data_IF_635758697017
#
_entry.id   IF_635758697017
#
_cell.length_a   1.000
_cell.length_b   1.000
_cell.length_c   1.000
_cell.angle_alpha   90.00
_cell.angle_beta   90.00
_cell.angle_gamma   90.00
#
_symmetry.space_group_name_H-M   'P 1'
#
loop_
_entity.id
_entity.type
_entity.pdbx_description
1 polymer ?
#
# COMPACT_ATOMS: atom_id res chain seq x y z
N UNK A 1 -9.82 2.20 0.81
CA UNK A 1 -9.10 0.89 0.54
C UNK A 1 -8.21 0.65 1.71
N UNK A 2 -7.54 1.63 2.31
CA UNK A 2 -6.22 1.18 3.23
C UNK A 2 -6.66 0.07 3.99
N UNK A 3 -7.47 0.00 4.62
CA UNK A 3 -8.24 -1.09 5.87
C UNK A 3 -8.37 -2.13 4.79
N UNK A 4 -9.06 -2.05 3.73
CA UNK A 4 -9.20 -3.37 3.07
C UNK A 4 -7.54 -3.71 2.45
N UNK A 5 -6.56 -3.13 1.83
CA UNK A 5 -5.56 -3.85 1.93
C UNK A 5 -4.97 -3.94 2.69
N UNK A 6 -4.83 -3.17 3.88
CA UNK A 6 -4.70 -3.96 5.43
C UNK A 6 -5.15 -5.45 5.73
N UNK A 7 -6.42 -5.36 5.61
CA UNK A 7 -7.05 -7.05 5.86
C UNK A 7 -6.46 -8.08 5.04
N UNK A 8 -6.28 -7.72 3.62
CA UNK A 8 -5.66 -8.56 2.91
C UNK A 8 -4.29 -8.81 3.03
N UNK A 9 -3.34 -8.18 3.26
CA UNK A 9 -2.22 -8.85 3.78
C UNK A 9 -2.03 -9.10 5.15
N UNK A 10 -2.79 -9.04 6.15
CA UNK A 10 -2.83 -9.63 7.07
C UNK A 10 -3.04 -11.09 6.72
N UNK A 11 -4.29 -11.37 6.01
CA UNK A 11 -5.00 -12.56 5.10
C UNK A 11 -3.55 -13.17 5.13
N UNK A 12 -3.14 -12.92 3.77
CA UNK A 12 -1.69 -13.27 3.14
C UNK A 12 -0.70 -14.15 3.80
N UNK A 13 -0.24 -13.20 5.07
CA UNK A 13 0.95 -13.46 6.03
C UNK A 13 0.39 -14.49 6.98
N UNK A 14 -0.79 -14.98 7.10
CA UNK A 14 -1.42 -15.56 8.01
C UNK A 14 -1.43 -17.01 7.58
N UNK A 15 -1.63 -17.18 6.45
CA UNK A 15 -1.21 -18.38 5.12
C UNK A 15 0.30 -18.99 4.97
N UNK A 16 1.38 -18.09 5.48
CA UNK A 16 2.49 -18.07 5.85
C UNK A 16 3.15 -18.29 6.76
N UNK A 17 2.68 -18.06 8.45
CA UNK A 17 3.26 -18.10 9.50
C UNK A 17 2.17 -17.81 10.43
N UNK A 18 2.24 -18.43 11.82
CA UNK A 18 1.33 -18.44 12.52
C UNK A 18 1.85 -17.12 13.43
N UNK A 19 0.94 -16.08 13.92
CA UNK A 19 0.87 -14.88 14.80
C UNK A 19 1.86 -15.13 15.68
N UNK A 20 1.87 -16.41 16.73
CA UNK A 20 2.50 -16.65 17.99
C UNK A 20 4.29 -16.64 17.22
N UNK A 21 4.53 -16.63 15.91
CA UNK A 21 5.79 -16.97 15.79
C UNK A 21 6.28 -15.49 15.00
N UNK A 22 6.24 -14.37 15.63
CA UNK A 22 6.16 -12.81 15.45
C UNK A 22 7.40 -12.32 14.25
N UNK A 23 8.49 -13.16 14.43
CA UNK A 23 9.26 -12.53 13.35
C UNK A 23 8.89 -13.49 12.12
N UNK A 24 8.41 -14.96 11.88
CA UNK A 24 8.24 -15.63 10.90
C UNK A 24 6.81 -14.79 10.26
N UNK A 25 6.10 -14.24 10.71
CA UNK A 25 4.95 -13.29 10.86
C UNK A 25 5.10 -12.09 10.39
N UNK A 26 6.41 -11.47 10.79
CA UNK A 26 6.77 -10.16 10.18
C UNK A 26 8.01 -10.23 8.80
N UNK A 27 8.09 -11.35 8.82
CA UNK A 27 8.49 -10.97 7.62
C UNK A 27 7.60 -11.89 6.59
N UNK A 28 6.66 -12.98 6.85
CA UNK A 28 5.24 -12.63 5.90
C UNK A 28 4.88 -11.18 5.66
N UNK A 29 4.43 -10.50 6.32
CA UNK A 29 4.06 -9.35 6.30
C UNK A 29 4.80 -8.17 5.31
N UNK A 30 6.13 -8.99 5.25
CA UNK A 30 6.89 -7.71 4.57
C UNK A 30 7.36 -8.13 2.88
N UNK A 31 6.80 -9.74 2.63
CA UNK A 31 6.72 -10.13 1.82
C UNK A 31 5.31 -9.28 0.80
N UNK A 32 4.40 -8.49 1.25
CA UNK A 32 3.12 -8.07 1.16
C UNK A 32 2.69 -8.52 -0.03
N UNK A 33 2.39 -9.50 -0.01
CA UNK A 33 2.23 -10.98 -1.17
C UNK A 33 0.44 -10.70 -1.42
N UNK A 34 -0.44 -9.31 -1.92
CA UNK A 34 -1.39 -9.46 -1.86
C UNK A 34 -1.79 -8.51 -3.21
N UNK A 35 -2.71 -8.74 -3.75
CA UNK A 35 -3.38 -7.49 -4.45
C UNK A 35 -4.20 -6.23 -4.17
N UNK A 36 -3.12 -5.25 -4.28
CA UNK A 36 -3.67 -4.48 -3.27
C UNK A 36 -4.61 -3.23 -4.62
N UNK A 37 -5.93 -2.79 -3.62
CA UNK A 37 -6.49 -1.60 -4.52
C UNK A 37 -5.79 -0.45 -5.00
N UNK A 38 -4.80 -0.69 -4.79
CA UNK A 38 -4.01 0.37 -5.58
C UNK A 38 -2.83 0.43 -6.35
N UNK A 39 -3.02 -0.78 -6.53
CA UNK A 39 -2.20 -1.34 -7.94
C UNK A 39 -1.25 -1.71 -7.22
N UNK A 40 0.58 -1.89 -8.07
CA UNK A 40 1.85 -2.45 -7.95
C UNK A 40 1.73 -2.07 -6.05
N UNK A 41 2.18 -2.76 -5.10
CA UNK A 41 2.53 -2.46 -3.76
C UNK A 41 3.64 -3.51 -2.90
N UNK A 42 4.38 -2.58 -2.36
CA UNK A 42 5.26 -3.01 -1.63
C UNK A 42 6.06 -2.26 -0.59
N UNK A 43 6.99 -2.61 0.29
CA UNK A 43 7.59 -2.09 1.58
C UNK A 43 8.81 -1.48 1.21
N UNK A 44 9.11 -0.21 1.47
CA UNK A 44 10.35 0.65 1.41
C UNK A 44 11.01 0.02 2.35
N UNK A 45 12.86 0.00 2.66
CA UNK A 45 13.81 -0.90 3.77
C UNK A 45 12.79 -0.11 5.22
N UNK A 46 12.33 0.98 5.02
CA UNK A 46 11.65 1.32 6.11
C UNK A 46 10.02 1.33 6.65
N UNK A 47 10.10 0.30 5.96
CA UNK A 47 8.60 -0.82 5.75
C UNK A 47 7.01 0.39 5.74
N UNK A 48 7.56 1.39 5.42
CA UNK A 48 6.55 2.37 4.67
C UNK A 48 6.33 2.19 3.01
N UNK A 49 4.93 2.03 2.78
CA UNK A 49 3.98 1.80 1.26
C UNK A 49 5.18 2.22 0.15
N UNK A 50 5.51 1.89 -0.65
CA UNK A 50 5.56 2.05 -1.70
C UNK A 50 4.82 1.63 -2.62
N UNK A 51 4.10 2.78 -3.14
CA UNK A 51 3.04 3.00 -4.45
C UNK A 51 3.03 4.26 -5.13
N UNK A 52 2.27 3.93 -6.38
CA UNK A 52 2.07 4.86 -7.22
C UNK A 52 1.27 6.12 -6.74
N UNK A 53 1.49 7.05 -6.80
CA UNK A 53 0.48 8.48 -6.99
C UNK A 53 -0.44 8.95 -8.07
N UNK A 54 -1.45 9.36 -7.52
CA UNK A 54 -2.50 10.02 -8.73
C UNK A 54 -3.07 11.57 -8.57
N UNK A 55 -2.49 12.41 -9.35
CA UNK A 55 -3.22 13.24 -9.75
C UNK A 55 -5.21 13.36 -9.52
N UNK A 56 -5.62 13.82 -8.83
CA UNK A 56 -7.23 13.89 -9.20
C UNK A 56 -7.78 15.34 -8.83
N UNK A 57 -9.20 15.56 -9.73
CA UNK A 57 -9.50 16.74 -9.69
C UNK A 57 -10.97 16.20 -9.52
N UNK A 58 -11.47 16.66 -8.35
CA UNK A 58 -12.87 17.03 -8.40
C UNK A 58 -13.51 17.43 -9.52
N UNK A 59 -14.94 17.13 -10.25
CA UNK A 59 -15.75 17.15 -11.39
C UNK A 59 -16.98 17.02 -10.73
N UNK A 60 -18.12 17.40 -11.63
CA UNK A 60 -19.29 16.97 -11.27
C UNK A 60 -20.21 16.08 -12.53
N UNK A 61 -20.37 15.08 -12.38
CA UNK A 61 -20.62 14.23 -13.33
C UNK A 61 -22.37 14.33 -13.26
N UNK A 62 -23.72 14.87 -13.55
CA UNK A 62 -24.97 15.27 -13.37
C UNK A 62 -24.79 15.50 -11.86
N UNK A 63 -25.45 14.89 -11.18
CA UNK A 63 -25.76 15.21 -9.55
C UNK A 63 -25.11 14.93 -8.87
N UNK A 64 -23.74 14.16 -8.92
CA UNK A 64 -22.60 13.72 -8.19
C UNK A 64 -21.52 14.33 -8.46
N UNK A 65 -20.75 14.95 -7.31
CA UNK A 65 -19.41 15.23 -7.64
C UNK A 65 -18.56 13.83 -6.81
N UNK A 66 -17.34 13.25 -8.18
CA UNK A 66 -16.55 12.36 -8.24
C UNK A 66 -14.98 13.02 -8.29
N UNK A 67 -13.47 11.93 -8.35
CA UNK A 67 -12.89 12.32 -8.90
C UNK A 67 -12.52 11.82 -9.80
N UNK A 68 -12.07 12.13 -10.85
CA UNK A 68 -11.16 12.01 -12.21
C UNK A 68 -10.16 11.98 -11.59
N UNK A 69 -9.22 10.43 -12.27
CA UNK A 69 -7.88 10.39 -12.60
C UNK A 69 -7.22 11.69 -13.51
N UNK A 70 -6.42 12.37 -13.18
CA UNK A 70 -5.60 12.70 -14.65
C UNK A 70 -4.72 12.63 -14.94
N UNK A 71 -3.57 11.91 -14.16
CA UNK A 71 -2.59 10.85 -14.40
C UNK A 71 -1.78 10.62 -13.46
N UNK A 72 -1.21 9.75 -13.56
CA UNK A 72 0.25 9.12 -12.38
C UNK A 72 0.87 9.98 -12.27
N UNK A 73 1.35 10.54 -11.13
CA UNK A 73 2.48 11.99 -10.62
C UNK A 73 3.51 11.41 -10.00
N UNK A 74 3.35 10.39 -9.37
CA UNK A 74 4.60 9.67 -8.72
C UNK A 74 4.37 8.05 -9.30
N UNK A 75 5.18 7.70 -9.70
CA UNK A 75 5.23 5.59 -10.22
C UNK A 75 5.72 5.36 -9.25
N UNK A 76 5.28 4.17 -8.56
CA UNK A 76 6.29 3.54 -7.40
C UNK A 76 7.00 4.04 -6.45
N UNK A 77 6.55 5.31 -5.79
CA UNK A 77 7.43 6.24 -5.18
C UNK A 77 7.60 5.62 -3.68
N UNK A 78 8.53 6.01 -3.21
CA UNK A 78 8.54 5.89 -1.89
C UNK A 78 8.32 7.22 -0.64
N UNK A 79 8.14 6.98 0.21
CA UNK A 79 8.14 8.42 1.15
C UNK A 79 9.88 9.28 1.22
N UNK A 80 9.45 10.71 1.57
CA UNK A 80 10.86 11.05 1.33
C UNK A 80 11.75 10.94 2.57
N UNK A 81 11.54 10.30 3.57
CA UNK A 81 12.87 10.07 4.50
C UNK A 81 12.68 8.70 5.21
N UNK A 82 12.55 8.03 3.92
CA UNK A 82 13.60 6.24 3.65
C UNK A 82 14.58 6.32 4.56
N UNK A 83 15.32 7.20 4.27
CA UNK A 83 17.18 7.30 4.55
C UNK A 83 17.22 8.15 5.81
N UNK A 84 16.34 8.34 6.29
CA UNK A 84 16.12 9.21 7.81
C UNK A 84 15.57 8.10 8.79
N UNK A 85 14.97 7.18 8.48
CA UNK A 85 14.51 6.27 9.17
C UNK A 85 15.15 4.65 9.28
N UNK A 86 15.77 4.37 10.70
CA UNK A 86 17.03 3.24 10.19
C UNK A 86 16.10 2.57 10.68
N UNK A 87 15.32 1.35 10.32
CA UNK A 87 14.82 -0.25 10.86
C UNK A 87 15.93 -1.67 10.46
#
# INVERSE_FOLDING_TARGET
>A
SQGFDTANLVISALEKADVKNADAFRDALRDANFESTRGDFSFASNQHPIQSIYARQVIQEGDVFTNKVLSMVLENHSNAYVDDCKM
#
